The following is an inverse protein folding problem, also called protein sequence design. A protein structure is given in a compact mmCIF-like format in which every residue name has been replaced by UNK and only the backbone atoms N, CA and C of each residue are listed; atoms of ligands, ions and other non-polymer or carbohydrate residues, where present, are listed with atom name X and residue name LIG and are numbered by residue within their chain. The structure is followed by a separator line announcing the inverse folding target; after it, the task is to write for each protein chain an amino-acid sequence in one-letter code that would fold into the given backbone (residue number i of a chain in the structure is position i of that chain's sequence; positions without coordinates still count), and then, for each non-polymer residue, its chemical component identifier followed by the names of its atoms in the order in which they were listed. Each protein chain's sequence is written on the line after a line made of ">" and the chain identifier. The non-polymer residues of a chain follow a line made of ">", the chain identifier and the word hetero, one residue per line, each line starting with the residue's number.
data_IF_077126263112
#
_entry.id   IF_077126263112
#
_cell.length_a   1.000
_cell.length_b   1.000
_cell.length_c   1.000
_cell.angle_alpha   90.00
_cell.angle_beta   90.00
_cell.angle_gamma   90.00
#
_symmetry.space_group_name_H-M   'P 1'
#
loop_
_entity.id
_entity.type
_entity.pdbx_description
1 polymer ?
#
# COMPACT_ATOMS: atom_id res chain seq x y z
N UNK A 1 18.41 -6.55 -21.19
CA UNK A 1 18.45 -7.94 -20.29
C UNK A 1 17.56 -7.77 -19.20
N UNK A 2 16.80 -8.17 -19.42
CA UNK A 2 15.99 -8.85 -18.58
C UNK A 2 16.54 -9.07 -16.85
N UNK A 3 16.61 -8.03 -15.87
CA UNK A 3 16.61 -8.95 -14.65
C UNK A 3 15.91 -9.80 -14.42
N UNK A 4 16.17 -10.98 -14.18
CA UNK A 4 15.23 -11.99 -13.65
C UNK A 4 15.40 -11.55 -12.06
N UNK A 5 13.98 -11.06 -12.02
CA UNK A 5 13.53 -10.41 -10.59
C UNK A 5 13.22 -12.15 -9.87
N UNK A 6 13.92 -12.32 -8.82
CA UNK A 6 14.07 -13.38 -7.91
C UNK A 6 12.81 -13.58 -7.23
N UNK A 7 12.21 -14.62 -6.65
CA UNK A 7 11.04 -14.67 -6.20
C UNK A 7 11.48 -14.36 -4.91
N UNK A 8 10.58 -13.68 -4.07
CA UNK A 8 10.64 -13.41 -2.37
C UNK A 8 10.44 -15.18 -1.59
N UNK A 9 11.46 -15.23 -0.73
CA UNK A 9 11.60 -16.33 -0.54
C UNK A 9 11.11 -16.25 1.04
N UNK A 10 11.54 -15.46 2.25
CA UNK A 10 11.04 -15.38 3.60
C UNK A 10 10.35 -14.01 3.73
N UNK A 11 9.85 -13.91 5.02
CA UNK A 11 9.37 -12.70 5.66
C UNK A 11 10.46 -11.35 5.57
N UNK A 12 11.96 -11.83 6.10
CA UNK A 12 12.91 -10.89 6.11
C UNK A 12 13.13 -10.34 5.07
N UNK A 13 13.45 -10.98 3.70
CA UNK A 13 13.42 -10.36 2.49
C UNK A 13 11.71 -9.73 1.91
N UNK A 14 10.86 -9.96 2.27
CA UNK A 14 9.69 -9.18 1.92
C UNK A 14 9.80 -7.64 2.90
N UNK A 15 9.85 -7.49 3.72
CA UNK A 15 10.14 -6.67 4.90
C UNK A 15 11.06 -5.59 4.15
N UNK A 16 12.70 -6.49 3.71
CA UNK A 16 13.40 -5.54 3.45
C UNK A 16 13.35 -4.65 1.82
N UNK A 17 12.63 -5.07 1.18
CA UNK A 17 11.82 -5.14 0.06
C UNK A 17 10.76 -3.94 0.19
N UNK A 18 10.30 -4.04 0.96
CA UNK A 18 9.21 -3.27 1.14
C UNK A 18 9.76 -1.61 1.86
N UNK A 19 10.26 -2.07 2.82
CA UNK A 19 11.14 -0.97 3.66
C UNK A 19 12.49 -0.16 2.69
N UNK A 20 12.66 -0.44 1.21
CA UNK A 20 13.32 -0.60 0.38
C UNK A 20 12.60 0.96 -0.18
N UNK A 21 11.50 1.05 -0.33
CA UNK A 21 10.58 1.54 -1.34
C UNK A 21 9.62 2.81 -0.33
N UNK A 22 9.05 2.71 0.82
CA UNK A 22 8.27 3.20 2.07
C UNK A 22 9.09 3.31 2.72
N UNK A 23 10.80 3.41 3.15
CA UNK A 23 10.88 3.74 4.19
C UNK A 23 10.49 5.37 5.52
N UNK A 24 10.08 6.45 4.21
CA UNK A 24 10.32 7.92 4.68
C UNK A 24 8.87 7.48 4.54
N UNK A 25 7.59 6.96 4.33
CA UNK A 25 6.57 7.34 4.10
C UNK A 25 5.54 7.13 4.99
N UNK A 26 6.10 6.86 6.47
CA UNK A 26 5.59 5.86 7.35
C UNK A 26 4.68 5.15 7.08
N UNK A 27 5.24 3.78 6.73
CA UNK A 27 4.53 2.90 6.06
C UNK A 27 5.36 1.56 6.93
N UNK A 28 4.58 0.71 7.33
CA UNK A 28 4.66 -0.66 7.54
C UNK A 28 4.28 -1.99 6.99
N UNK A 29 4.97 -2.88 7.16
CA UNK A 29 4.30 -4.41 6.77
C UNK A 29 4.89 -5.31 7.76
N UNK A 30 3.64 -6.00 8.23
CA UNK A 30 3.88 -6.98 9.60
C UNK A 30 3.87 -8.65 9.03
N UNK A 31 3.92 -9.35 10.05
CA UNK A 31 4.10 -10.71 10.04
C UNK A 31 2.74 -10.99 9.06
N UNK A 32 2.20 -10.68 9.41
CA UNK A 32 0.39 -11.35 9.02
C UNK A 32 0.15 -10.88 7.48
N UNK A 33 0.96 -9.94 6.61
CA UNK A 33 0.72 -9.31 5.59
C UNK A 33 -0.09 -7.95 5.74
N UNK A 34 -0.49 -7.26 7.05
CA UNK A 34 -1.35 -6.02 7.16
C UNK A 34 0.01 -5.28 6.78
N UNK A 35 -0.80 -4.47 5.44
CA UNK A 35 0.15 -3.41 4.91
C UNK A 35 -0.22 -1.59 5.36
N UNK A 36 0.17 -1.18 5.94
CA UNK A 36 -0.09 -0.18 6.78
C UNK A 36 0.62 0.93 6.13
N UNK A 37 0.04 2.20 4.81
CA UNK A 37 1.00 3.24 3.87
C UNK A 37 0.09 4.37 4.59
N UNK A 38 1.33 5.48 4.90
CA UNK A 38 0.85 6.69 5.05
C UNK A 38 0.72 7.48 3.97
N UNK A 39 -0.10 8.57 3.36
CA UNK A 39 0.00 9.53 2.46
C UNK A 39 0.66 10.65 3.17
N UNK A 40 1.58 10.84 2.36
CA UNK A 40 2.94 11.70 2.51
C UNK A 40 2.20 13.29 2.56
N UNK A 41 0.80 13.69 2.34
CA UNK A 41 0.37 14.85 1.76
C UNK A 41 -1.20 15.26 2.17
N UNK A 42 -1.67 16.36 2.63
CA UNK A 42 -2.92 16.74 2.91
C UNK A 42 -3.95 16.65 1.90
N UNK A 43 -4.25 15.32 1.86
CA UNK A 43 -5.28 14.87 0.84
C UNK A 43 -5.30 12.89 0.70
N UNK A 44 -3.98 12.75 0.49
CA UNK A 44 -3.51 11.24 1.08
C UNK A 44 -4.22 10.60 2.23
N UNK A 45 -5.55 10.30 2.20
CA UNK A 45 -5.71 9.38 3.32
C UNK A 45 -4.45 8.47 3.95
N UNK A 46 -4.23 8.11 5.21
CA UNK A 46 -2.93 6.53 5.53
C UNK A 46 -4.22 5.56 5.14
N UNK A 47 -3.63 4.20 4.61
CA UNK A 47 -4.55 3.05 4.35
C UNK A 47 -3.65 1.90 5.14
N UNK A 48 -4.29 1.43 6.11
CA UNK A 48 -4.40 -0.03 6.60
C UNK A 48 -5.18 -1.03 5.76
N UNK A 49 -4.78 -2.35 5.25
CA UNK A 49 -5.25 -3.21 4.76
C UNK A 49 -4.23 -4.53 4.39
N UNK A 50 -4.92 -5.54 4.53
CA UNK A 50 -4.29 -6.77 4.27
C UNK A 50 -3.82 -7.17 3.41
N UNK A 51 -2.95 -7.38 2.38
CA UNK A 51 -1.45 -7.26 1.48
C UNK A 51 -2.24 -8.38 0.04
N UNK A 52 -2.80 -9.51 0.75
CA UNK A 52 -3.31 -10.73 0.02
C UNK A 52 -5.18 -10.36 -0.57
N UNK A 53 -5.69 -9.22 0.66
CA UNK A 53 -6.88 -8.91 -0.18
C UNK A 53 -6.97 -7.66 -0.58
N UNK A 54 -6.54 -7.44 -1.58
CA UNK A 54 -6.44 -5.91 -1.97
C UNK A 54 -6.13 -6.35 -3.80
N UNK A 55 -6.91 -5.56 -4.74
CA UNK A 55 -6.01 -5.18 -6.10
C UNK A 55 -5.72 -4.08 -6.23
N UNK A 56 -4.60 -3.95 -6.90
CA UNK A 56 -3.62 -2.96 -7.05
C UNK A 56 -3.56 -2.42 -8.20
N UNK A 57 -3.67 -0.93 -8.47
CA UNK A 57 -3.71 -0.31 -9.95
C UNK A 57 -2.88 0.86 -9.80
N UNK A 58 -2.04 1.18 -10.54
CA UNK A 58 -1.29 2.07 -10.95
C UNK A 58 -1.80 3.52 -11.95
N UNK A 59 -1.91 4.50 -11.36
CA UNK A 59 -2.38 5.62 -12.47
C UNK A 59 -1.18 6.57 -12.65
N UNK A 60 -0.68 6.68 -13.80
CA UNK A 60 -0.03 7.48 -14.27
C UNK A 60 -0.09 8.77 -15.06
N UNK A 61 0.20 9.80 -13.43
CA UNK A 61 -0.30 11.29 -14.12
C UNK A 61 1.22 12.11 -14.43
N UNK A 62 1.33 12.65 -15.93
CA UNK A 62 1.60 13.28 -16.33
C UNK A 62 1.86 14.81 -15.55
N UNK A 63 2.94 15.44 -15.78
CA UNK A 63 3.55 16.62 -15.80
C UNK A 63 2.06 17.63 -15.89
N UNK A 64 1.57 18.03 -14.77
CA UNK A 64 0.36 19.19 -14.99
C UNK A 64 -0.15 20.65 -14.81
N UNK A 65 -0.18 21.57 -15.22
CA UNK A 65 -0.17 22.72 -14.74
C UNK A 65 -1.28 22.57 -13.55
N UNK A 66 -1.33 23.16 -12.38
CA UNK A 66 -1.76 23.33 -11.52
C UNK A 66 -2.62 24.42 -11.10
N UNK A 67 -3.15 24.60 -10.23
CA UNK A 67 -3.82 25.61 -9.94
C UNK A 67 -2.86 27.29 -9.48
N UNK A 68 -2.12 27.03 -8.96
CA UNK A 68 -0.55 27.77 -8.70
C UNK A 68 0.63 27.15 -8.86
N UNK A 69 0.89 25.93 -9.33
CA UNK A 69 2.43 25.55 -9.68
C UNK A 69 2.14 24.36 -10.68
N UNK A 70 3.30 24.43 -11.29
CA UNK A 70 2.94 23.21 -11.82
C UNK A 70 3.08 21.54 -11.26
N UNK A 71 2.54 20.99 -11.35
CA UNK A 71 2.15 19.48 -10.53
C UNK A 71 3.34 18.62 -11.13
N UNK A 72 3.92 18.16 -10.61
CA UNK A 72 5.44 17.12 -11.37
C UNK A 72 4.60 15.67 -11.73
N UNK A 73 5.06 14.94 -12.32
CA UNK A 73 4.50 13.63 -13.05
C UNK A 73 4.33 12.67 -12.00
N UNK A 74 3.17 12.28 -11.77
CA UNK A 74 3.75 11.24 -10.19
C UNK A 74 2.83 9.83 -10.44
N UNK A 75 2.68 8.63 -9.97
CA UNK A 75 2.22 7.93 -10.05
C UNK A 75 1.51 7.78 -8.80
N UNK A 76 0.10 7.65 -8.85
CA UNK A 76 -0.60 6.95 -7.84
C UNK A 76 -1.22 5.79 -7.32
N UNK A 77 -1.06 5.11 -6.56
CA UNK A 77 -1.41 3.63 -6.17
C UNK A 77 -2.98 3.24 -6.04
N UNK A 78 -3.95 2.97 -6.85
CA UNK A 78 -5.16 2.83 -6.23
C UNK A 78 -5.13 1.23 -5.49
N UNK A 79 -5.54 1.15 -4.52
CA UNK A 79 -5.88 0.34 -3.10
C UNK A 79 -7.14 -0.23 -3.06
N UNK A 80 -7.80 -1.09 -4.30
CA UNK A 80 -9.19 -1.70 -3.48
C UNK A 80 -9.31 -2.97 -3.18
N UNK A 81 -9.75 -2.44 -1.91
CA UNK A 81 -9.73 -3.94 -0.59
C UNK A 81 -10.94 -4.79 -1.23
N UNK A 82 -10.86 -6.25 -1.25
CA UNK A 82 -11.76 -6.72 -1.98
C UNK A 82 -12.80 -7.50 -0.51
N UNK A 83 -12.48 -8.48 0.02
CA UNK A 83 -13.26 -8.95 0.96
C UNK A 83 -13.26 -8.85 2.65
N UNK A 84 -11.95 -8.13 2.53
CA UNK A 84 -11.74 -7.11 4.19
C UNK A 84 -11.90 -5.97 3.74
N UNK A 85 -12.15 -4.85 4.31
CA UNK A 85 -12.18 -3.65 4.08
C UNK A 85 -11.54 -2.82 4.27
N UNK A 86 -11.09 -1.88 3.71
CA UNK A 86 -9.44 -1.52 3.74
C UNK A 86 -9.91 -0.29 5.02
N UNK A 87 -8.86 0.08 6.33
CA UNK A 87 -9.08 0.98 6.81
C UNK A 87 -8.28 2.10 6.35
N UNK A 88 -8.89 3.52 6.54
CA UNK A 88 -8.68 4.85 5.99
C UNK A 88 -8.64 5.52 7.22
N UNK A 89 -7.32 6.38 7.03
CA UNK A 89 -7.09 6.97 8.17
C UNK A 89 -7.32 6.50 9.58
N UNK A 90 -6.46 5.24 10.03
CA UNK A 90 -6.62 4.62 10.99
C UNK A 90 -6.72 5.18 12.31
N UNK A 91 -5.53 6.30 12.39
CA UNK A 91 -5.75 7.35 13.68
C UNK A 91 -7.19 7.59 13.79
N UNK A 92 -8.17 8.54 12.95
CA UNK A 92 -9.50 8.56 12.79
C UNK A 92 -10.13 7.61 13.33
N UNK A 93 -10.18 6.61 13.00
CA UNK A 93 -10.80 5.35 13.14
C UNK A 93 -11.40 5.07 14.47
N UNK A 94 -9.85 5.47 15.65
CA UNK A 94 -9.93 5.07 16.73
C UNK A 94 -10.27 6.34 17.96
N UNK A 95 -10.33 7.22 16.79
CA UNK A 95 -11.24 8.54 17.70
C UNK A 95 -12.21 8.84 17.98
N UNK A 96 -12.54 8.44 16.22
CA UNK A 96 -14.29 8.41 16.56
C UNK A 96 -15.44 7.38 16.71
N UNK A 97 -14.89 6.40 16.46
CA UNK A 97 -15.79 4.70 16.81
C UNK A 97 -15.57 4.70 18.13
N UNK A 98 -14.69 4.56 19.11
CA UNK A 98 -14.44 4.32 20.55
C UNK A 98 -13.76 2.99 20.68
N UNK A 99 -13.71 2.51 21.55
CA UNK A 99 -12.73 0.91 21.88
C UNK A 99 -12.94 -0.08 20.62
N UNK A 100 -12.41 0.03 19.17
CA UNK A 100 -12.88 -1.13 18.76
C UNK A 100 -12.54 -2.30 19.20
N UNK A 101 -13.06 -3.18 18.92
CA UNK A 101 -12.74 -4.64 20.00
C UNK A 101 -11.77 -5.45 19.53
N UNK A 102 -11.62 -5.54 17.46
CA UNK A 102 -10.43 -6.13 16.77
C UNK A 102 -10.35 -5.06 15.35
N UNK A 103 -9.23 -5.57 14.79
CA UNK A 103 -9.57 -4.90 13.67
C UNK A 103 -10.23 -5.85 12.47
N UNK A 104 -10.48 -6.57 13.02
CA UNK A 104 -11.48 -7.80 11.87
C UNK A 104 -12.50 -6.75 11.71
N UNK A 105 -13.14 -6.27 12.66
CA UNK A 105 -14.65 -5.56 12.73
C UNK A 105 -14.60 -4.47 12.21
N UNK A 106 -13.26 -3.11 12.12
CA UNK A 106 -12.96 -2.10 11.47
C UNK A 106 -12.89 -2.41 9.81
N UNK A 107 -12.41 -3.50 9.47
CA UNK A 107 -12.52 -4.19 8.13
C UNK A 107 -13.68 -4.62 7.74
N UNK A 108 -14.82 -4.22 8.49
CA UNK A 108 -16.03 -4.31 7.57
C UNK A 108 -16.77 -2.94 7.01
N UNK A 109 -16.20 -1.65 7.02
CA UNK A 109 -17.07 -1.03 6.80
C UNK A 109 -16.46 0.37 5.88
N UNK A 110 -15.34 -0.20 5.11
CA UNK A 110 -14.27 1.02 4.35
C UNK A 110 -14.31 0.59 2.34
N UNK A 111 -14.64 1.90 2.11
CA UNK A 111 -14.42 2.08 0.95
C UNK A 111 -12.91 2.09 0.40
N UNK A 112 -12.80 2.35 -1.13
CA UNK A 112 -11.38 2.21 -2.10
C UNK A 112 -10.51 2.88 -0.82
N UNK A 113 -9.21 2.53 -1.13
CA UNK A 113 -7.96 3.21 -0.34
C UNK A 113 -7.57 3.79 -1.84
N UNK A 114 -6.92 5.05 -1.65
CA UNK A 114 -6.32 5.47 -2.91
C UNK A 114 -4.84 6.57 -1.47
N UNK A 115 -3.77 5.47 -2.00
CA UNK A 115 -3.01 5.70 -0.95
C UNK A 115 -1.62 5.65 -1.27
N UNK A 116 -0.56 6.30 -1.52
CA UNK A 116 1.09 7.07 -1.67
C UNK A 116 0.74 7.28 -3.28
N UNK A 117 1.71 8.49 -3.24
CA UNK A 117 1.77 8.90 -4.53
C UNK A 117 3.21 9.31 -4.81
N UNK A 118 4.04 8.81 -5.85
CA UNK A 118 5.21 9.05 -5.92
C UNK A 118 5.31 10.49 -6.76
N UNK A 119 5.78 11.86 -6.51
CA UNK A 119 5.94 12.58 -7.34
C UNK A 119 7.45 12.95 -7.86
N UNK A 120 7.31 13.14 -9.10
CA UNK A 120 8.86 13.47 -10.09
C UNK A 120 9.56 11.91 -10.11
N UNK A 121 9.51 10.76 -9.25
CA UNK A 121 10.28 10.02 -9.73
C UNK A 121 9.19 8.92 -10.33
N UNK A 122 8.63 8.96 -11.28
CA UNK A 122 7.88 7.52 -11.96
C UNK A 122 8.55 6.32 -11.43
N UNK A 123 10.04 6.05 -12.43
CA UNK A 123 10.77 4.95 -11.99
C UNK A 123 10.67 4.21 -11.12
N UNK A 124 10.88 5.10 -9.46
CA UNK A 124 10.69 4.80 -8.21
C UNK A 124 9.25 4.56 -7.82
N UNK A 125 7.83 5.03 -8.51
CA UNK A 125 6.99 4.58 -8.27
C UNK A 125 6.75 3.31 -8.92
N UNK A 126 7.08 2.90 -10.15
CA UNK A 126 6.58 1.75 -11.03
C UNK A 126 7.42 0.42 -10.28
N UNK A 127 8.49 0.80 -9.79
CA UNK A 127 9.78 -0.04 -9.26
C UNK A 127 8.77 -0.74 -7.56
N UNK A 128 8.22 0.40 -6.70
CA UNK A 128 7.44 0.30 -5.60
C UNK A 128 5.94 -0.66 -6.10
N UNK A 129 5.61 -0.38 -7.25
CA UNK A 129 4.25 -1.30 -7.76
C UNK A 129 4.69 -2.84 -7.89
N UNK A 130 6.05 -2.96 -8.64
CA UNK A 130 5.80 -4.03 -8.92
C UNK A 130 6.50 -4.92 -7.54
N UNK A 131 6.86 -4.32 -6.45
CA UNK A 131 7.26 -4.72 -5.21
C UNK A 131 6.15 -4.94 -4.37
N UNK A 132 5.34 -4.38 -4.23
CA UNK A 132 4.04 -4.85 -3.84
C UNK A 132 3.46 -6.19 -4.05
N UNK A 133 3.72 -5.93 -5.76
CA UNK A 133 3.19 -7.53 -6.62
C UNK A 133 3.71 -8.65 -6.12
N UNK A 134 5.34 -8.69 -5.81
CA UNK A 134 6.16 -9.52 -5.29
C UNK A 134 6.03 -10.19 -4.00
N UNK A 135 5.50 -8.71 -3.48
CA UNK A 135 5.10 -9.53 -1.67
C UNK A 135 3.84 -10.10 -1.62
N UNK A 136 2.99 -9.71 -2.09
CA UNK A 136 2.01 -10.13 -1.91
C UNK A 136 1.67 -11.60 -2.26
N UNK A 137 2.34 -12.02 -3.83
CA UNK A 137 2.10 -13.36 -4.57
C UNK A 137 3.14 -14.28 -3.12
N UNK A 138 4.09 -13.46 -2.37
CA UNK A 138 4.93 -14.42 -1.44
C UNK A 138 4.16 -14.29 -0.11
N UNK A 139 2.38 -13.49 -0.31
CA UNK A 139 2.15 -13.99 1.48
C UNK A 139 0.76 -14.73 0.97
N UNK A 140 0.38 -14.76 -0.26
CA UNK A 140 -0.49 -15.67 -0.98
C UNK A 140 -0.11 -17.45 -1.13
N UNK A 141 1.52 -17.32 -1.03
CA UNK A 141 1.91 -19.23 -1.07
C UNK A 141 1.97 -19.33 0.42
N UNK A 142 2.41 -18.42 1.25
CA UNK A 142 2.65 -18.81 2.45
C UNK A 142 1.24 -19.05 3.06
N UNK A 143 -0.13 -18.60 3.01
CA UNK A 143 -1.43 -18.56 3.26
C UNK A 143 -1.83 -19.89 2.83
N UNK A 144 -1.31 -20.66 1.59
CA UNK A 144 -1.96 -21.38 1.36
C UNK A 144 -1.03 -23.05 1.81
N UNK A 145 0.32 -22.67 2.65
CA UNK A 145 0.67 -23.54 3.18
C UNK A 145 0.30 -24.64 4.52
N UNK A 146 -0.50 -23.12 5.21
CA UNK A 146 -1.18 -23.44 6.27
C UNK A 146 -2.49 -24.05 6.51
N UNK A 147 -2.82 -24.84 5.56
CA UNK A 147 -3.88 -25.61 5.63
C UNK A 147 -3.68 -27.07 4.68
#
# INVERSE_FOLDING_TARGET
>A
MASKTEAITNLAQAKRIFNQFFRDSNASLDDYGNVYLGGGSAGDGHCLFRITDVHFDIELRPQEPGCADICDERVIFHIQCRRSACIRDPWMESIFYGSVESVDELLKKSTDCQTVMFYGDVKAGKAAFEALKRIKDFFHREACMTQ
#
